data_IF_369593558163
#
_entry.id   IF_369593558163
#
_cell.length_a   1.000
_cell.length_b   1.000
_cell.length_c   1.000
_cell.angle_alpha   90.00
_cell.angle_beta   90.00
_cell.angle_gamma   90.00
#
_symmetry.space_group_name_H-M   'P 1'
#
loop_
_entity.id
_entity.type
_entity.pdbx_description
1 polymer ?
#
# COMPACT_ATOMS: atom_id res chain seq x y z
N UNK A 1 -6.46 -17.80 12.56
CA UNK A 1 -6.99 -18.06 11.78
C UNK A 1 -6.46 -16.90 10.61
N UNK A 2 -5.50 -17.65 9.54
CA UNK A 2 -5.76 -16.40 8.34
C UNK A 2 -6.33 -16.59 6.87
N UNK A 3 -6.87 -15.50 6.88
CA UNK A 3 -8.09 -15.45 5.66
C UNK A 3 -6.98 -15.21 4.48
N UNK A 4 -6.62 -15.75 3.26
CA UNK A 4 -6.07 -15.18 2.34
C UNK A 4 -7.51 -14.79 0.99
N UNK A 5 -7.79 -13.97 1.27
CA UNK A 5 -9.05 -13.25 -0.29
C UNK A 5 -9.74 -14.11 0.19
N UNK A 6 -10.49 -14.56 1.18
CA UNK A 6 -11.36 -15.03 0.67
C UNK A 6 -12.76 -15.37 -0.07
N UNK A 7 -13.52 -15.88 -0.61
CA UNK A 7 -14.35 -15.97 -1.67
C UNK A 7 -15.50 -15.34 -1.36
N UNK A 8 -15.92 -14.54 -2.75
CA UNK A 8 -16.61 -13.56 -2.32
C UNK A 8 -18.24 -14.48 -3.15
N UNK A 9 -18.26 -15.02 -4.02
CA UNK A 9 -19.45 -15.94 -4.66
C UNK A 9 -19.52 -17.07 -3.62
N UNK A 10 -21.31 -17.01 -3.73
CA UNK A 10 -21.96 -18.21 -2.12
C UNK A 10 -21.64 -18.21 -0.81
N UNK A 11 -20.74 -17.04 -0.77
CA UNK A 11 -20.11 -16.68 0.65
C UNK A 11 -20.99 -15.15 1.44
N UNK A 12 -20.66 -14.15 0.17
CA UNK A 12 -20.58 -12.71 0.95
C UNK A 12 -22.32 -12.68 1.23
N UNK A 13 -22.66 -12.14 2.19
CA UNK A 13 -23.83 -11.69 2.81
C UNK A 13 -24.54 -12.84 3.25
N UNK A 14 -24.17 -14.09 3.65
CA UNK A 14 -24.73 -15.10 4.01
C UNK A 14 -24.27 -15.20 5.39
N UNK A 15 -24.83 -15.85 6.63
CA UNK A 15 -24.55 -15.61 7.98
C UNK A 15 -23.48 -16.28 8.11
N UNK A 16 -23.07 -16.06 9.88
CA UNK A 16 -21.43 -16.15 9.62
C UNK A 16 -21.39 -18.02 9.98
N UNK A 17 -22.06 -18.45 10.32
CA UNK A 17 -21.62 -20.29 10.47
C UNK A 17 -21.73 -20.50 9.22
N UNK A 18 -21.64 -19.95 8.11
CA UNK A 18 -21.38 -20.38 6.14
C UNK A 18 -20.32 -20.13 5.98
N UNK A 19 -19.64 -18.76 6.60
CA UNK A 19 -18.45 -18.03 5.90
C UNK A 19 -17.29 -17.76 7.00
N UNK A 20 -16.47 -17.29 6.48
CA UNK A 20 -15.33 -16.87 7.43
C UNK A 20 -15.45 -15.72 8.14
N UNK A 21 -15.60 -16.03 9.71
CA UNK A 21 -15.76 -14.82 10.19
C UNK A 21 -15.22 -14.85 12.18
N UNK A 22 -14.53 -13.52 12.45
CA UNK A 22 -13.57 -13.19 13.42
C UNK A 22 -13.80 -14.16 14.22
N UNK A 23 -15.21 -15.05 14.42
CA UNK A 23 -15.73 -15.71 15.92
C UNK A 23 -15.38 -16.98 15.89
N UNK A 24 -14.22 -17.66 14.68
CA UNK A 24 -14.02 -18.94 14.71
C UNK A 24 -12.79 -18.96 15.29
N UNK A 25 -12.15 -18.31 15.55
CA UNK A 25 -10.88 -18.25 16.39
C UNK A 25 -10.62 -17.26 17.23
N UNK A 26 -9.56 -17.73 18.43
CA UNK A 26 -9.01 -16.27 19.16
C UNK A 26 -8.79 -15.50 18.85
N UNK A 27 -7.80 -15.19 17.17
CA UNK A 27 -7.77 -14.39 16.24
C UNK A 27 -8.03 -14.82 14.84
N UNK A 28 -8.01 -13.66 14.49
CA UNK A 28 -8.63 -14.05 12.90
C UNK A 28 -7.72 -12.68 11.83
N UNK A 29 -6.93 -12.42 10.95
CA UNK A 29 -6.51 -11.62 9.95
C UNK A 29 -7.14 -11.95 8.61
N UNK A 30 -7.27 -10.52 7.84
CA UNK A 30 -7.57 -11.28 6.62
C UNK A 30 -6.60 -10.43 5.57
N UNK A 31 -6.34 -11.05 4.22
CA UNK A 31 -5.99 -10.10 3.51
C UNK A 31 -6.57 -10.28 2.39
N UNK A 32 -7.15 -8.87 1.61
CA UNK A 32 -8.11 -8.30 0.74
C UNK A 32 -7.14 -8.35 -0.39
N UNK A 33 -7.26 -9.03 -1.49
CA UNK A 33 -6.61 -8.19 -2.61
C UNK A 33 -7.35 -8.29 -3.84
N UNK A 34 -8.44 -8.86 -4.17
CA UNK A 34 -9.51 -9.26 -5.30
C UNK A 34 -11.22 -9.18 -4.99
N UNK A 35 -11.29 -8.04 -3.63
CA UNK A 35 -12.23 -7.47 -3.28
C UNK A 35 -13.07 -7.04 -4.11
N UNK A 36 -13.12 -6.44 -5.67
CA UNK A 36 -13.75 -5.49 -6.69
C UNK A 36 -15.04 -6.91 -6.88
N UNK A 37 -16.55 -5.89 -6.89
CA UNK A 37 -17.78 -6.88 -7.13
C UNK A 37 -17.83 -7.97 -8.06
N UNK A 38 -17.50 -9.46 -7.79
CA UNK A 38 -17.75 -10.73 -9.34
C UNK A 38 -18.64 -9.53 -10.27
N UNK A 39 -19.78 -9.68 -9.54
CA UNK A 39 -20.35 -9.02 -11.13
C UNK A 39 -20.48 -7.02 -10.52
N UNK A 40 -19.34 -6.28 -11.86
CA UNK A 40 -19.53 -6.64 -13.10
C UNK A 40 -18.11 -7.04 -13.46
N UNK A 41 -16.69 -7.12 -12.19
CA UNK A 41 -15.57 -6.73 -12.25
C UNK A 41 -14.72 -8.02 -12.36
N UNK A 42 -15.37 -9.41 -12.27
CA UNK A 42 -15.05 -10.49 -11.67
C UNK A 42 -14.07 -10.30 -10.71
N UNK A 43 -13.86 -9.18 -9.92
CA UNK A 43 -13.24 -10.12 -8.36
C UNK A 43 -13.94 -11.10 -7.49
N UNK A 44 -13.07 -12.17 -7.13
CA UNK A 44 -12.97 -13.16 -6.44
C UNK A 44 -13.26 -13.01 -5.10
N UNK A 45 -12.61 -11.88 -4.27
CA UNK A 45 -12.45 -11.82 -2.90
C UNK A 45 -14.04 -11.34 -2.32
N UNK A 46 -13.78 -11.34 -0.94
CA UNK A 46 -14.49 -11.16 -0.32
C UNK A 46 -14.44 -9.46 0.30
N UNK A 47 -15.56 -8.45 -0.32
CA UNK A 47 -15.42 -6.59 0.18
C UNK A 47 -15.04 -6.61 1.42
N UNK A 48 -16.59 -6.79 2.53
CA UNK A 48 -16.31 -6.42 3.91
C UNK A 48 -15.28 -6.98 4.57
N UNK A 49 -15.26 -5.95 6.03
CA UNK A 49 -14.15 -6.54 7.21
C UNK A 49 -14.68 -8.05 7.96
N UNK A 50 -14.15 -9.15 7.84
CA UNK A 50 -14.70 -10.02 8.64
C UNK A 50 -13.73 -11.14 9.26
N UNK A 51 -12.56 -10.00 9.61
CA UNK A 51 -11.35 -10.81 10.71
C UNK A 51 -11.30 -9.73 11.72
N UNK A 52 -10.24 -10.14 12.71
CA UNK A 52 -10.03 -9.10 13.76
C UNK A 52 -9.09 -8.14 13.05
N UNK A 53 -8.67 -8.27 12.11
CA UNK A 53 -7.79 -7.32 11.38
C UNK A 53 -8.29 -7.59 9.93
N UNK A 54 -8.20 -6.72 8.86
CA UNK A 54 -8.70 -6.86 7.47
C UNK A 54 -7.89 -5.66 6.96
N UNK A 55 -6.61 -6.32 6.31
CA UNK A 55 -5.66 -5.74 5.34
C UNK A 55 -6.11 -5.60 3.56
N UNK A 56 -6.19 -4.42 3.17
CA UNK A 56 -6.63 -4.53 1.70
C UNK A 56 -5.19 -3.30 1.42
N UNK A 57 -4.22 -4.29 0.82
CA UNK A 57 -2.83 -3.85 0.54
C UNK A 57 -3.34 -2.87 -1.05
N UNK A 58 -2.77 -1.90 -1.49
CA UNK A 58 -2.99 -1.34 -2.40
C UNK A 58 -4.76 -0.98 -2.70
N UNK A 59 -5.81 -1.06 -1.84
CA UNK A 59 -6.43 -0.54 -1.59
C UNK A 59 -7.25 -1.75 -1.82
N UNK A 60 -7.45 -3.36 -1.88
CA UNK A 60 -7.80 -3.76 -1.61
C UNK A 60 -8.15 -4.90 -2.94
N UNK A 61 -8.54 -3.91 -4.01
CA UNK A 61 -9.49 -4.21 -5.35
C UNK A 61 -8.38 -4.55 -6.67
N UNK A 62 -6.95 -3.65 -6.74
CA UNK A 62 -6.16 -4.15 -7.94
C UNK A 62 -4.97 -4.25 -7.27
N UNK A 63 -4.17 -5.30 -7.74
CA UNK A 63 -2.82 -5.33 -6.85
C UNK A 63 -1.49 -4.61 -8.11
N UNK A 64 -1.01 -3.87 -7.98
CA UNK A 64 0.02 -3.86 -8.71
C UNK A 64 0.74 -4.81 -9.61
N UNK A 65 1.13 -4.88 -10.95
CA UNK A 65 1.84 -6.10 -11.40
C UNK A 65 0.83 -7.05 -12.12
N UNK A 66 -0.49 -6.88 -11.81
CA UNK A 66 -1.55 -7.75 -12.56
C UNK A 66 -2.53 -6.58 -13.59
N UNK A 67 -2.78 -7.47 -14.41
CA UNK A 67 -4.12 -7.49 -15.19
C UNK A 67 -5.52 -7.00 -14.87
N UNK A 68 -6.18 -6.55 -15.84
CA UNK A 68 -7.47 -6.06 -15.01
C UNK A 68 -8.11 -7.63 -15.81
N UNK A 69 -9.44 -8.20 -15.23
CA UNK A 69 -10.28 -8.70 -15.87
C UNK A 69 -11.31 -8.08 -16.70
N UNK A 70 -11.65 -8.26 -18.00
CA UNK A 70 -13.19 -7.50 -18.60
C UNK A 70 -14.32 -7.73 -18.20
N UNK A 71 -14.76 -6.12 -17.79
CA UNK A 71 -16.17 -6.33 -17.48
C UNK A 71 -17.24 -6.93 -18.28
N UNK A 72 -17.91 -7.90 -17.27
CA UNK A 72 -19.07 -8.56 -17.97
C UNK A 72 -20.20 -8.72 -16.89
N UNK A 73 -21.25 -8.15 -17.67
CA UNK A 73 -22.57 -8.86 -16.63
C UNK A 73 -22.97 -10.32 -16.45
N UNK A 74 -22.58 -10.93 -17.31
CA UNK A 74 -22.62 -12.72 -16.96
C UNK A 74 -21.16 -13.03 -16.85
N UNK A 75 -21.48 -13.69 -15.95
CA UNK A 75 -20.55 -15.17 -14.98
C UNK A 75 -20.42 -15.99 -15.58
N UNK A 76 -19.54 -16.92 -16.35
CA UNK A 76 -19.49 -18.33 -15.95
C UNK A 76 -18.12 -18.89 -14.77
N UNK A 77 -19.07 -18.94 -13.61
CA UNK A 77 -18.45 -19.07 -12.04
C UNK A 77 -17.79 -20.55 -12.48
N UNK A 78 -18.48 -21.44 -12.64
CA UNK A 78 -18.19 -22.74 -13.12
C UNK A 78 -17.30 -22.92 -14.24
N UNK A 79 -17.66 -22.24 -15.27
CA UNK A 79 -16.78 -22.56 -15.74
C UNK A 79 -15.06 -21.99 -15.64
N UNK A 80 -15.04 -20.66 -15.04
CA UNK A 80 -14.10 -20.01 -14.45
C UNK A 80 -13.32 -21.16 -13.15
N UNK A 81 -14.06 -21.58 -12.73
CA UNK A 81 -13.59 -22.47 -11.23
C UNK A 81 -13.00 -23.94 -12.22
N UNK A 82 -13.59 -24.12 -12.93
CA UNK A 82 -13.06 -25.37 -13.61
C UNK A 82 -11.91 -25.35 -14.96
N UNK A 83 -11.58 -23.85 -14.61
CA UNK A 83 -10.71 -23.33 -15.72
C UNK A 83 -10.93 -23.66 -17.33
N UNK A 84 -11.96 -24.04 -17.72
CA UNK A 84 -12.63 -24.12 -19.21
C UNK A 84 -12.73 -22.37 -19.67
N UNK A 85 -12.71 -21.17 -18.73
CA UNK A 85 -13.20 -19.79 -19.06
C UNK A 85 -11.70 -19.03 -18.60
N UNK A 86 -11.62 -18.13 -19.55
CA UNK A 86 -9.86 -17.24 -19.20
C UNK A 86 -10.69 -16.08 -18.19
N UNK A 87 -9.65 -16.43 -16.62
CA UNK A 87 -9.81 -15.37 -15.63
C UNK A 87 -8.10 -15.43 -15.26
N UNK A 88 -8.31 -13.68 -15.30
CA UNK A 88 -6.92 -13.34 -14.89
C UNK A 88 -6.52 -13.00 -13.07
N UNK A 89 -6.20 -14.54 -12.46
CA UNK A 89 -6.57 -14.64 -11.47
C UNK A 89 -5.16 -14.44 -10.19
N UNK A 90 -4.56 -13.07 -11.18
CA UNK A 90 -3.54 -12.65 -10.65
C UNK A 90 -3.90 -11.77 -9.11
N UNK A 91 -4.59 -10.88 -8.99
CA UNK A 91 -5.79 -10.28 -8.08
C UNK A 91 -5.73 -11.08 -6.87
N UNK A 92 -6.17 -12.20 -7.17
CA UNK A 92 -6.68 -13.35 -5.98
C UNK A 92 -5.58 -13.79 -5.49
N UNK A 93 -4.88 -14.18 -6.60
CA UNK A 93 -3.34 -14.99 -5.55
C UNK A 93 -2.37 -14.12 -5.47
N UNK A 94 -2.60 -12.57 -5.16
CA UNK A 94 -1.81 -12.05 -4.24
C UNK A 94 -1.76 -12.01 -2.74
N UNK A 95 -2.90 -12.49 -2.58
CA UNK A 95 -2.79 -12.19 -1.33
C UNK A 95 -1.59 -13.48 -0.04
N UNK A 96 -2.06 -14.67 -0.71
CA UNK A 96 -0.55 -16.03 -0.35
C UNK A 96 0.66 -15.56 -1.26
N UNK A 97 0.68 -14.86 -2.11
CA UNK A 97 2.16 -14.44 -2.22
C UNK A 97 2.58 -13.34 -1.36
N UNK A 98 2.10 -12.81 -0.65
CA UNK A 98 2.33 -11.30 0.31
C UNK A 98 2.27 -12.12 1.07
N UNK A 99 1.42 -13.07 1.61
CA UNK A 99 1.65 -14.04 3.17
C UNK A 99 2.95 -14.78 2.79
N UNK A 100 3.33 -14.95 1.85
CA UNK A 100 4.39 -16.07 2.15
C UNK A 100 5.91 -14.88 2.45
N UNK A 101 5.74 -13.73 0.93
CA UNK A 101 6.94 -12.80 1.34
C UNK A 101 7.26 -12.08 2.86
N UNK A 102 5.91 -11.79 3.62
CA UNK A 102 6.07 -11.66 4.74
C UNK A 102 6.59 -12.48 6.26
N UNK A 103 6.67 -13.55 5.55
CA UNK A 103 7.38 -14.41 6.87
C UNK A 103 9.09 -13.99 6.92
N UNK A 104 9.10 -14.09 5.41
CA UNK A 104 11.11 -13.22 4.83
C UNK A 104 11.01 -11.85 6.08
N UNK A 105 10.30 -11.14 5.53
CA UNK A 105 9.97 -9.40 5.62
C UNK A 105 9.28 -9.60 7.12
N UNK A 106 9.82 -9.15 8.61
CA UNK A 106 8.81 -8.88 9.19
C UNK A 106 8.47 -7.71 9.78
N UNK A 107 8.54 -6.70 9.07
CA UNK A 107 8.82 -5.58 8.97
C UNK A 107 7.91 -4.60 7.52
N UNK A 108 8.68 -5.67 6.38
CA UNK A 108 8.19 -5.13 5.68
C UNK A 108 6.56 -5.04 4.73
N UNK A 109 5.70 -4.99 5.40
CA UNK A 109 4.13 -5.21 5.47
C UNK A 109 3.32 -4.21 6.42
N UNK A 110 4.04 -3.12 6.93
CA UNK A 110 2.91 -2.03 8.02
C UNK A 110 2.03 -2.17 7.41
N UNK A 111 0.99 -2.00 8.39
CA UNK A 111 -0.91 -1.55 7.82
C UNK A 111 -1.26 -0.39 8.70
N UNK A 112 -1.63 0.45 7.67
CA UNK A 112 -1.82 1.52 8.95
C UNK A 112 -3.33 1.49 8.76
N UNK A 113 -3.57 2.12 9.89
CA UNK A 113 -5.34 1.97 9.99
C UNK A 113 -5.64 3.26 9.71
N UNK A 114 -7.29 2.86 8.82
CA UNK A 114 -7.27 4.00 8.07
C UNK A 114 -8.64 4.11 8.26
N UNK A 115 -10.10 4.95 7.67
CA UNK A 115 -10.85 5.03 7.30
C UNK A 115 -11.15 4.40 6.07
N UNK A 116 -10.56 4.59 4.94
CA UNK A 116 -10.11 3.79 3.33
C UNK A 116 -9.06 4.49 3.12
N UNK A 117 -8.73 3.77 1.88
CA UNK A 117 -7.52 3.73 0.50
C UNK A 117 -7.39 5.22 0.25
N UNK A 118 -8.37 5.54 0.31
CA UNK A 118 -7.93 7.49 -0.34
C UNK A 118 -7.89 8.02 0.76
N UNK A 119 -8.15 8.03 2.06
CA UNK A 119 -7.29 8.52 3.35
C UNK A 119 -6.18 8.15 3.57
N UNK A 120 -6.00 7.10 3.22
CA UNK A 120 -4.15 6.56 3.77
C UNK A 120 -3.15 7.23 2.43
N UNK A 121 -4.26 7.43 1.18
CA UNK A 121 -3.28 8.45 0.68
C UNK A 121 -2.79 9.90 0.84
N UNK A 122 -3.92 10.49 2.16
CA UNK A 122 -3.74 11.67 2.53
C UNK A 122 -2.95 11.43 3.62
N UNK A 123 -2.54 12.63 4.65
CA UNK A 123 -1.82 12.89 5.87
C UNK A 123 -2.55 12.45 6.83
N UNK A 124 -3.63 11.81 6.76
CA UNK A 124 -4.71 11.44 7.91
C UNK A 124 -4.38 10.08 8.44
N UNK A 125 -3.88 8.96 8.30
CA UNK A 125 -3.14 7.67 8.67
C UNK A 125 -2.11 7.42 9.05
N UNK A 126 -0.86 8.18 8.92
CA UNK A 126 -0.07 8.54 8.76
C UNK A 126 1.02 9.27 9.84
N UNK A 127 1.91 8.98 10.86
CA UNK A 127 2.44 7.75 10.66
C UNK A 127 1.69 6.66 11.60
N UNK A 128 2.06 5.70 12.32
CA UNK A 128 1.46 4.64 13.11
C UNK A 128 1.02 5.51 14.37
N UNK A 129 -0.22 4.38 15.03
CA UNK A 129 -0.42 5.46 16.17
C UNK A 129 0.57 5.09 17.44
N UNK A 130 0.40 5.40 18.63
CA UNK A 130 1.22 5.21 19.55
C UNK A 130 1.48 3.90 19.97
N UNK A 131 0.59 2.70 19.94
CA UNK A 131 -0.23 1.48 19.86
C UNK A 131 0.88 0.31 18.79
N UNK A 132 1.81 1.17 18.03
CA UNK A 132 2.27 0.80 16.88
C UNK A 132 0.98 0.09 15.85
N UNK A 133 1.86 -0.78 14.37
CA UNK A 133 0.96 -0.82 13.58
C UNK A 133 1.10 -2.31 13.46
N UNK A 134 -0.01 -3.15 13.04
CA UNK A 134 0.55 -4.59 12.38
C UNK A 134 0.76 -4.92 11.41
N UNK A 135 1.96 -6.04 11.15
CA UNK A 135 2.32 -6.49 10.31
C UNK A 135 1.24 -6.73 9.42
N UNK A 136 1.04 -6.87 8.35
CA UNK A 136 0.38 -7.95 7.42
C UNK A 136 0.70 -9.41 7.32
N UNK A 137 0.18 -10.07 7.15
CA UNK A 137 0.13 -11.47 6.99
C UNK A 137 1.34 -12.63 8.28
N UNK A 138 2.08 -12.93 8.21
CA UNK A 138 3.02 -13.88 9.46
C UNK A 138 2.55 -13.29 10.36
N UNK A 139 3.64 -12.17 10.60
CA UNK A 139 3.86 -11.31 12.01
C UNK A 139 2.27 -10.60 12.18
N UNK A 140 0.98 -11.17 11.78
CA UNK A 140 0.01 -9.69 12.40
C UNK A 140 -0.50 -10.44 14.19
N UNK A 141 -0.45 -11.52 14.04
CA UNK A 141 -0.46 -12.24 15.65
C UNK A 141 0.08 -11.40 16.72
N UNK A 142 1.25 -11.06 16.39
CA UNK A 142 2.16 -9.86 17.09
C UNK A 142 1.18 -8.68 17.79
N UNK A 143 -0.18 -8.50 17.10
CA UNK A 143 -0.92 -7.58 17.28
C UNK A 143 -2.00 -7.90 18.32
N UNK A 144 -2.56 -9.07 17.94
CA UNK A 144 -3.82 -9.57 19.03
C UNK A 144 -4.65 -8.77 20.18
N UNK A 145 -3.65 -8.55 21.28
CA UNK A 145 -3.71 -8.05 22.24
C UNK A 145 -3.88 -6.39 22.24
N UNK A 146 -3.38 -5.87 21.28
CA UNK A 146 -3.73 -4.06 21.07
C UNK A 146 -5.11 -3.83 20.13
N UNK A 147 -6.33 -5.13 20.07
CA UNK A 147 -7.17 -4.69 19.17
C UNK A 147 -8.23 -4.19 20.07
N UNK A 148 -9.03 -3.11 19.97
CA UNK A 148 -10.12 -2.28 21.05
C UNK A 148 -11.75 -2.37 19.94
N UNK A 149 -11.54 -2.79 19.33
CA UNK A 149 -12.67 -2.83 18.02
C UNK A 149 -13.40 -4.06 17.70
N UNK A 150 -14.45 -3.92 16.82
CA UNK A 150 -14.77 -4.94 16.61
C UNK A 150 -14.00 -5.76 15.02
N UNK A 151 -13.86 -4.76 14.21
CA UNK A 151 -13.01 -4.98 12.90
C UNK A 151 -12.27 -3.81 12.90
N UNK A 152 -10.90 -4.30 12.23
CA UNK A 152 -9.94 -2.99 12.26
C UNK A 152 -9.38 -3.09 10.37
N UNK A 153 -9.56 -1.82 9.64
CA UNK A 153 -9.31 -1.72 8.52
C UNK A 153 -7.85 -1.36 7.90
N UNK A 154 -7.06 -1.92 7.97
CA UNK A 154 -5.74 -1.34 7.14
C UNK A 154 -5.36 -1.22 6.25
N UNK A 155 -4.84 -0.30 5.88
CA UNK A 155 -3.74 -0.43 4.17
C UNK A 155 -2.49 0.06 4.16
N UNK A 156 -2.33 0.09 3.40
CA UNK A 156 -0.61 0.12 2.64
C UNK A 156 -0.31 -0.49 1.29
N UNK A 157 0.72 0.00 0.77
CA UNK A 157 1.11 -0.76 -1.05
C UNK A 157 2.48 -1.49 -0.31
N UNK A 158 2.00 -2.59 -1.82
CA UNK A 158 3.48 -3.46 -1.75
C UNK A 158 3.80 -3.70 -3.63
N UNK A 159 4.78 -3.76 -3.40
CA UNK A 159 5.17 -3.91 -4.62
C UNK A 159 5.18 -4.56 -5.98
N UNK A 160 5.04 -4.27 -7.64
CA UNK A 160 4.59 -4.83 -8.30
C UNK A 160 5.09 -6.46 -8.69
N UNK A 161 6.47 -6.91 -8.11
CA UNK A 161 7.15 -8.30 -9.03
C UNK A 161 7.68 -8.28 -7.30
N UNK A 162 8.61 -9.48 -6.90
CA UNK A 162 8.97 -10.09 -6.46
C UNK A 162 10.75 -9.35 -5.78
N UNK A 163 10.84 -9.01 -4.75
CA UNK A 163 9.88 -9.02 -3.43
C UNK A 163 9.17 -8.04 -3.32
N UNK A 164 8.09 -8.37 -2.57
CA UNK A 164 6.93 -7.13 -2.48
C UNK A 164 6.95 -6.03 -1.30
N UNK A 165 7.63 -6.11 -0.37
CA UNK A 165 7.32 -5.54 0.80
C UNK A 165 7.91 -3.64 0.83
N UNK A 166 7.83 -2.96 1.31
CA UNK A 166 7.51 -1.36 0.46
C UNK A 166 7.48 -1.17 2.43
N UNK A 167 8.73 0.19 2.92
CA UNK A 167 8.46 1.21 3.50
C UNK A 167 8.17 2.08 3.75
N UNK A 168 7.02 2.86 4.47
CA UNK A 168 6.22 3.89 3.78
C UNK A 168 7.06 5.29 4.46
N UNK A 169 7.65 6.40 3.74
CA UNK A 169 8.02 7.74 4.79
C UNK A 169 7.50 8.71 4.59
N UNK A 170 7.13 9.55 4.83
CA UNK A 170 6.61 11.15 4.72
C UNK A 170 7.94 11.83 4.34
N UNK A 171 8.20 12.42 2.85
CA UNK A 171 9.25 13.70 2.92
C UNK A 171 8.48 14.96 2.51
N UNK A 172 9.06 16.03 3.10
CA UNK A 172 8.27 17.41 3.30
C UNK A 172 9.42 18.00 2.77
N UNK A 173 9.87 18.53 1.92
CA UNK A 173 10.94 19.51 1.10
C UNK A 173 10.44 20.93 0.86
N UNK A 174 11.18 21.73 0.99
CA UNK A 174 10.78 23.41 1.31
C UNK A 174 12.17 23.87 0.29
N UNK A 175 11.37 24.29 -1.10
CA UNK A 175 12.33 24.12 -2.15
C UNK A 175 13.21 25.39 -1.70
N UNK A 176 14.38 25.87 -2.47
CA UNK A 176 15.40 27.26 -2.09
C UNK A 176 15.63 27.33 -3.61
N UNK A 177 15.94 29.11 -3.87
CA UNK A 177 16.63 29.10 -5.62
C UNK A 177 15.66 30.67 -5.58
N UNK A 178 15.92 31.35 -7.10
CA UNK A 178 15.52 32.49 -7.48
C UNK A 178 14.52 32.81 -7.86
N UNK A 179 14.59 31.97 -8.89
CA UNK A 179 13.22 32.15 -9.72
C UNK A 179 12.23 30.72 -9.61
N UNK A 180 10.78 31.04 -9.94
CA UNK A 180 9.67 29.78 -10.77
C UNK A 180 10.25 28.98 -11.57
N UNK A 181 10.34 27.55 -11.16
CA UNK A 181 10.72 26.83 -12.56
C UNK A 181 9.77 25.46 -12.72
N UNK A 182 9.76 25.03 -13.97
CA UNK A 182 8.51 24.01 -14.07
C UNK A 182 9.39 22.77 -14.33
N UNK A 183 9.02 21.80 -13.45
CA UNK A 183 10.05 20.12 -13.61
C UNK A 183 8.88 19.35 -13.00
N UNK A 184 9.85 18.80 -12.53
CA UNK A 184 9.76 17.92 -11.29
C UNK A 184 11.06 17.53 -10.26
N UNK A 185 10.20 17.17 -9.15
CA UNK A 185 11.86 17.16 -7.71
C UNK A 185 11.18 15.58 -7.57
N UNK A 186 12.74 14.90 -7.50
CA UNK A 186 12.61 13.59 -6.72
C UNK A 186 14.28 13.58 -5.33
N UNK A 187 13.80 12.75 -4.76
CA UNK A 187 14.28 12.71 -3.83
C UNK A 187 14.64 11.25 -3.53
N UNK A 188 16.29 10.78 -2.85
CA UNK A 188 16.56 9.65 -2.25
C UNK A 188 16.80 9.59 -1.10
N UNK A 189 16.75 8.81 -0.81
CA UNK A 189 17.04 8.75 1.22
C UNK A 189 18.06 7.53 1.13
N UNK A 190 19.28 8.17 2.12
CA UNK A 190 20.55 6.97 2.12
C UNK A 190 20.22 7.26 3.97
N UNK A 191 20.22 6.09 4.57
CA UNK A 191 20.70 5.56 6.08
C UNK A 191 21.63 4.10 6.40
N UNK A 192 21.57 3.81 7.53
CA UNK A 192 22.58 3.03 7.79
C UNK A 192 22.36 1.84 6.83
N UNK A 193 21.31 1.56 6.83
CA UNK A 193 21.23 0.08 6.13
C UNK A 193 21.16 -0.05 4.23
N UNK A 194 21.23 1.14 3.76
CA UNK A 194 21.25 1.10 2.45
C UNK A 194 20.40 2.78 1.74
N UNK A 195 20.52 2.77 0.32
CA UNK A 195 19.81 3.84 -0.26
C UNK A 195 18.47 3.51 -0.95
N UNK A 196 17.37 4.06 -1.31
CA UNK A 196 16.47 3.97 -2.09
C UNK A 196 16.67 4.60 -3.53
N UNK A 197 16.27 4.25 -4.46
CA UNK A 197 15.83 5.03 -5.60
C UNK A 197 15.35 6.44 -5.77
N UNK A 198 15.64 7.36 -6.37
CA UNK A 198 14.82 8.35 -6.63
C UNK A 198 13.43 8.19 -6.96
N UNK A 199 12.67 8.71 -5.82
CA UNK A 199 10.93 9.14 -5.91
C UNK A 199 10.83 10.40 -6.01
N UNK A 200 9.73 10.32 -6.81
CA UNK A 200 9.34 11.70 -7.37
C UNK A 200 8.11 12.19 -6.02
N UNK A 201 8.61 13.72 -6.22
CA UNK A 201 7.73 14.09 -4.93
C UNK A 201 6.67 15.43 -5.58
N UNK A 202 6.61 15.95 -6.02
CA UNK A 202 5.74 16.84 -6.92
C UNK A 202 6.65 17.09 -8.28
N UNK A 203 5.44 17.50 -9.18
CA UNK A 203 5.78 17.71 -10.39
C UNK A 203 4.84 19.18 -10.78
N UNK A 204 5.21 19.92 -11.75
CA UNK A 204 4.82 21.19 -12.15
C UNK A 204 5.31 22.65 -12.13
N UNK A 205 4.62 23.50 -11.42
CA UNK A 205 5.87 25.11 -11.45
C UNK A 205 6.28 24.43 -10.27
N UNK A 206 7.19 24.56 -10.16
CA UNK A 206 8.07 24.68 -8.21
C UNK A 206 8.58 26.05 -8.12
N UNK A 207 8.28 26.32 -7.58
CA UNK A 207 8.20 28.08 -6.55
C UNK A 207 9.32 27.87 -5.48
N UNK A 208 10.33 28.43 -5.37
CA UNK A 208 11.04 28.83 -4.06
C UNK A 208 10.66 28.82 -2.81
N UNK A 209 10.76 28.55 -2.12
CA UNK A 209 9.96 29.08 -0.19
C UNK A 209 8.75 28.25 -0.49
N UNK A 210 8.01 27.66 -1.13
CA UNK A 210 6.70 26.43 -1.58
C UNK A 210 7.87 25.13 -0.23
N UNK A 211 6.66 24.92 0.21
CA UNK A 211 7.14 23.75 0.92
C UNK A 211 5.76 22.44 0.52
N UNK A 212 6.21 21.25 0.00
CA UNK A 212 5.89 20.05 -0.93
C UNK A 212 5.91 18.67 0.13
N UNK A 213 4.62 18.01 0.15
CA UNK A 213 4.97 17.03 0.85
C UNK A 213 4.53 15.69 -0.10
N UNK A 214 4.93 14.61 0.50
CA UNK A 214 4.76 13.08 -0.19
C UNK A 214 4.98 12.19 0.61
N UNK A 215 3.91 11.05 0.38
CA UNK A 215 4.70 9.74 0.58
C UNK A 215 5.71 8.86 -0.52
N UNK A 216 6.26 8.16 0.19
CA UNK A 216 7.25 7.55 -0.51
C UNK A 216 7.23 5.65 0.22
N UNK A 217 6.52 5.11 -0.50
CA UNK A 217 6.92 3.43 -0.32
C UNK A 217 8.28 2.83 -1.11
N UNK A 218 8.78 2.96 -0.19
CA UNK A 218 10.75 2.13 -1.01
C UNK A 218 10.91 1.09 -0.29
N UNK A 219 11.33 0.71 -1.30
CA UNK A 219 11.75 -0.70 -2.11
C UNK A 219 12.93 -1.32 -0.86
N UNK A 220 12.93 -0.37 0.10
CA UNK A 220 14.46 -0.72 0.69
C UNK A 220 13.80 -0.16 2.02
N UNK A 221 13.89 -0.96 3.58
CA UNK A 221 14.38 -0.18 4.66
C UNK A 221 16.10 0.34 4.67
N UNK A 222 15.88 1.86 4.82
CA UNK A 222 17.30 2.48 5.19
C UNK A 222 17.68 2.20 6.30
N UNK A 223 17.19 1.45 7.21
CA UNK A 223 17.42 2.16 8.20
C UNK A 223 17.24 3.87 8.88
N UNK A 224 18.44 4.36 10.24
CA UNK A 224 18.54 5.12 10.34
C UNK A 224 18.89 6.61 9.16
N UNK A 225 17.96 7.11 8.68
CA UNK A 225 18.30 8.67 8.08
C UNK A 225 19.55 9.27 8.14
N UNK A 226 20.58 9.09 7.44
CA UNK A 226 21.49 10.07 7.87
C UNK A 226 21.68 11.06 6.24
N UNK A 227 21.76 10.49 5.28
CA UNK A 227 21.69 11.81 4.08
C UNK A 227 20.40 12.02 3.29
N UNK A 228 19.69 12.77 2.83
CA UNK A 228 18.91 12.71 1.43
C UNK A 228 19.42 13.55 0.49
N UNK A 229 19.41 12.99 -0.97
CA UNK A 229 19.61 13.06 -1.82
C UNK A 229 18.38 14.10 -2.46
N UNK A 230 18.07 15.43 -3.49
CA UNK A 230 17.79 15.88 -3.81
C UNK A 230 17.95 16.02 -4.90
N UNK A 231 17.02 15.92 -6.16
CA UNK A 231 17.38 16.06 -7.79
C UNK A 231 16.26 16.66 -8.48
N UNK A 232 16.36 17.96 -9.33
CA UNK A 232 15.15 18.36 -9.51
C UNK A 232 15.63 18.21 -11.66
N UNK A 233 14.53 18.11 -12.77
CA UNK A 233 15.07 18.25 -14.00
C UNK A 233 13.80 18.90 -14.26
N UNK A 234 14.61 19.65 -15.29
CA UNK A 234 13.28 20.53 -16.46
C UNK A 234 12.55 19.40 -17.75
N UNK A 235 11.51 19.64 -17.82
CA UNK A 235 10.87 18.85 -19.44
C UNK A 235 10.80 19.70 -20.20
N UNK A 236 12.16 21.20 -19.98
CA UNK A 236 12.07 22.12 -21.75
C UNK A 236 13.35 22.48 -21.69
N UNK A 237 13.47 22.91 -22.90
CA UNK A 237 15.05 23.74 -22.78
C UNK A 237 14.65 24.89 -22.46
N UNK A 238 15.59 25.18 -21.11
CA UNK A 238 15.61 26.47 -20.10
C UNK A 238 17.31 27.15 -20.84
N UNK A 239 17.28 27.81 -21.80
CA UNK A 239 18.22 28.31 -21.95
C UNK A 239 19.41 29.39 -20.72
N UNK A 240 18.64 29.78 -19.83
CA UNK A 240 19.19 30.19 -18.46
C UNK A 240 19.60 29.64 -17.71
N UNK A 241 19.62 28.25 -17.50
CA UNK A 241 20.54 27.47 -16.90
C UNK A 241 19.68 27.09 -15.21
N UNK A 242 18.80 27.64 -15.04
CA UNK A 242 18.16 28.13 -13.50
C UNK A 242 18.55 27.00 -12.32
N UNK A 243 18.91 27.18 -11.40
CA UNK A 243 19.34 26.50 -10.30
C UNK A 243 17.98 26.25 -8.90
N UNK A 244 17.99 25.30 -8.93
CA UNK A 244 16.68 24.93 -7.78
C UNK A 244 17.36 24.17 -6.84
N UNK A 245 17.19 24.03 -5.66
CA UNK A 245 17.69 22.90 -4.32
C UNK A 245 16.70 22.96 -3.48
N UNK A 246 17.11 22.25 -2.47
CA UNK A 246 16.03 22.30 -1.40
C UNK A 246 16.16 23.29 0.02
N UNK A 247 15.81 24.19 0.62
CA UNK A 247 16.00 24.77 1.73
C UNK A 247 16.34 23.84 3.22
N UNK A 248 15.22 23.05 3.20
CA UNK A 248 15.13 21.66 4.19
C UNK A 248 14.62 20.41 3.64
N UNK A 249 14.82 19.47 4.14
CA UNK A 249 14.43 18.08 3.35
C UNK A 249 13.76 17.52 4.85
N UNK A 250 12.63 17.19 4.98
CA UNK A 250 12.17 16.50 6.76
C UNK A 250 11.37 15.48 6.11
N UNK A 251 11.80 13.99 7.02
CA UNK A 251 11.96 12.30 6.21
C UNK A 251 10.90 11.87 8.10
N UNK A 252 9.92 11.30 7.28
CA UNK A 252 9.53 10.97 8.53
C UNK A 252 9.17 9.38 8.52
N UNK A 253 9.32 8.55 9.26
CA UNK A 253 9.75 6.91 9.33
C UNK A 253 8.18 6.64 9.63
N UNK A 254 7.29 5.59 9.17
CA UNK A 254 6.00 5.39 9.45
C UNK A 254 6.35 4.51 10.30
N UNK A 255 7.15 3.87 11.12
CA UNK A 255 7.17 3.02 12.35
C UNK A 255 7.78 4.55 13.31
N UNK A 256 6.40 4.65 14.73
CA UNK A 256 6.85 5.27 15.74
C UNK A 256 7.53 5.08 16.63
#
# INVERSE_FOLDING_TARGET
LSGLDPAQPYFQGTPIEVRLDKSDADFVDVIHTDSAPTIPYLGFGITPAIGHLDFYPNGGEQMPGCGKNPISQIVDLDGIWEGTRDFVACNHLRSYKYYSDSILYPDGFLGYPCASYDAFGTDSCFPCPKGGCPNMGHYADKFKGKIKGDFVKLYLNTGEAKDFPLWRYKVTVTLSGKHKVKGYVNIALYGSDGNTKQHQITHGTLKPDNTYASFIDAEVNVGTVTKVKFLWNNNWINPTFPKLGAATITVQTGMN
#
